data_IF_919183738436
#
_entry.id   IF_919183738436
#
_cell.length_a   1.000
_cell.length_b   1.000
_cell.length_c   1.000
_cell.angle_alpha   90.00
_cell.angle_beta   90.00
_cell.angle_gamma   90.00
#
_symmetry.space_group_name_H-M   'P 1'
#
loop_
_entity.id
_entity.type
_entity.pdbx_description
1 polymer ?
#
# COMPACT_ATOMS: atom_id res chain seq x y z
N UNK A 1 20.71 -4.23 -1.83
CA UNK A 1 19.70 -4.83 -1.02
C UNK A 1 19.14 -5.51 -1.65
N UNK A 2 18.15 -6.57 -0.82
CA UNK A 2 17.32 -6.98 -1.27
C UNK A 2 15.84 -6.62 -0.15
N UNK A 3 14.71 -6.46 -1.23
CA UNK A 3 13.35 -6.24 -0.40
C UNK A 3 12.53 -7.32 0.08
N UNK A 4 12.30 -7.40 1.04
CA UNK A 4 11.92 -8.80 1.79
C UNK A 4 10.39 -8.39 1.82
N UNK A 5 9.73 -7.89 2.32
CA UNK A 5 8.79 -7.50 2.29
C UNK A 5 8.00 -5.61 2.51
N UNK A 6 6.72 -5.56 1.77
CA UNK A 6 6.34 -4.26 1.93
C UNK A 6 5.37 -4.17 2.52
N UNK A 7 4.58 -3.09 3.29
CA UNK A 7 3.00 -3.07 3.87
C UNK A 7 2.92 -1.55 3.53
N UNK A 8 1.91 -1.30 2.09
CA UNK A 8 1.12 0.02 1.84
C UNK A 8 0.01 0.30 2.38
N UNK A 9 -0.06 1.37 3.51
CA UNK A 9 -1.49 2.14 3.95
C UNK A 9 -1.99 3.06 2.86
N UNK A 10 -3.28 2.69 2.69
CA UNK A 10 -4.07 4.33 1.82
C UNK A 10 -4.80 4.67 2.64
N UNK A 11 -4.67 5.82 2.82
CA UNK A 11 -6.08 6.91 4.00
C UNK A 11 -6.71 7.36 2.97
N UNK A 12 -7.77 7.30 3.32
CA UNK A 12 -8.90 8.45 2.23
C UNK A 12 -10.40 7.21 2.39
N UNK A 13 -11.21 8.15 1.67
CA UNK A 13 -12.68 7.58 1.30
C UNK A 13 -12.97 6.74 -0.22
N UNK A 14 -12.49 8.40 -0.82
CA UNK A 14 -12.33 7.80 -2.34
C UNK A 14 -10.81 7.88 -3.18
N UNK A 15 -10.63 6.65 -4.00
CA UNK A 15 -11.35 5.50 -4.71
C UNK A 15 -11.53 4.79 -3.73
N UNK A 16 -12.59 3.75 -3.73
CA UNK A 16 -12.64 2.45 -2.85
C UNK A 16 -11.73 1.59 -3.13
N UNK A 17 -10.34 1.17 -2.41
CA UNK A 17 -9.52 0.18 -2.77
C UNK A 17 -9.04 -1.06 -2.55
N UNK A 18 -10.51 -1.16 -1.55
CA UNK A 18 -10.48 -2.43 -1.01
C UNK A 18 -10.92 -3.58 -1.81
N UNK A 19 -11.45 -3.33 -3.14
CA UNK A 19 -11.80 -4.74 -3.99
C UNK A 19 -10.31 -4.51 -5.09
N UNK A 20 -9.76 -3.54 -5.08
CA UNK A 20 -8.18 -3.58 -5.96
C UNK A 20 -7.15 -4.37 -5.63
N UNK A 21 -6.92 -4.27 -4.27
CA UNK A 21 -5.56 -4.56 -3.42
C UNK A 21 -5.30 -5.42 -4.15
N UNK A 22 -5.87 -6.48 -4.02
CA UNK A 22 -4.89 -7.94 -4.93
C UNK A 22 -4.13 -7.87 -6.12
N UNK A 23 -5.04 -7.10 -6.89
CA UNK A 23 -4.45 -6.44 -8.49
C UNK A 23 -3.04 -5.81 -8.15
N UNK A 24 -3.14 -4.78 -6.91
CA UNK A 24 -2.19 -3.71 -6.86
C UNK A 24 -1.01 -4.73 -5.82
N UNK A 25 -0.93 -5.54 -5.32
CA UNK A 25 -0.30 -6.40 -4.84
C UNK A 25 0.50 -7.31 -6.03
N UNK A 26 -0.27 -7.36 -6.90
CA UNK A 26 0.48 -8.15 -8.11
C UNK A 26 1.15 -7.48 -8.73
N UNK A 27 0.39 -6.55 -9.24
CA UNK A 27 1.22 -5.61 -10.26
C UNK A 27 2.67 -4.85 -9.36
N UNK A 28 2.45 -4.88 -8.03
CA UNK A 28 4.09 -4.20 -7.48
C UNK A 28 5.08 -5.37 -7.29
N UNK A 29 4.52 -6.94 -6.98
CA UNK A 29 4.93 -8.19 -6.88
C UNK A 29 5.76 -8.36 -8.11
N UNK A 30 5.02 -8.17 -9.29
CA UNK A 30 6.02 -7.96 -10.47
C UNK A 30 6.82 -7.05 -11.29
N UNK A 31 6.72 -6.05 -10.65
CA UNK A 31 7.52 -4.69 -10.74
C UNK A 31 8.87 -4.80 -9.87
N UNK A 32 8.88 -5.09 -8.83
CA UNK A 32 10.02 -5.26 -7.68
C UNK A 32 10.46 -6.70 -7.51
N UNK A 33 9.93 -7.66 -8.35
CA UNK A 33 10.76 -8.90 -8.06
C UNK A 33 10.71 -9.91 -7.03
N UNK A 34 9.61 -9.57 -6.11
CA UNK A 34 9.36 -10.09 -4.92
C UNK A 34 7.79 -11.17 -5.34
N UNK A 35 7.63 -11.97 -4.27
CA UNK A 35 5.93 -12.60 -4.18
C UNK A 35 5.45 -11.67 -3.42
N UNK A 36 4.29 -11.90 -4.32
CA UNK A 36 3.00 -11.15 -4.11
C UNK A 36 2.90 -11.70 -2.82
N UNK A 37 2.78 -12.57 -2.05
CA UNK A 37 2.54 -12.64 -0.63
C UNK A 37 3.67 -11.85 0.38
N UNK A 38 4.10 -11.49 -0.29
CA UNK A 38 5.09 -10.00 0.72
C UNK A 38 4.77 -9.02 0.45
N UNK A 39 3.79 -8.33 -0.04
CA UNK A 39 3.15 -7.53 -0.05
C UNK A 39 1.93 -7.39 -0.09
N UNK A 40 1.40 -6.51 1.45
CA UNK A 40 0.31 -5.89 2.09
C UNK A 40 -0.01 -4.97 1.51
N UNK A 41 -1.29 -4.57 0.98
CA UNK A 41 -2.21 -3.21 0.96
C UNK A 41 -3.25 -3.37 2.05
N UNK A 42 -3.42 -2.06 2.61
CA UNK A 42 -4.50 -1.61 3.45
C UNK A 42 -5.12 -0.40 3.35
N UNK A 43 -5.91 0.08 3.43
CA UNK A 43 -6.56 0.89 3.62
C UNK A 43 -7.86 1.42 4.76
N UNK A 44 -8.18 2.79 4.79
CA UNK A 44 -8.26 3.03 6.14
C UNK A 44 -9.22 4.11 5.86
N UNK A 45 -9.49 4.95 6.43
CA UNK A 45 -10.09 6.51 6.59
C UNK A 45 -9.75 7.34 7.80
N UNK A 46 -10.44 8.37 7.67
CA UNK A 46 -9.66 9.40 8.57
C UNK A 46 -11.28 9.63 9.60
N UNK A 47 -12.33 9.14 9.50
CA UNK A 47 -13.40 9.34 9.75
C UNK A 47 -14.28 10.07 9.97
N UNK A 48 -13.65 10.88 8.35
CA UNK A 48 -14.08 12.43 8.19
C UNK A 48 -13.54 13.52 8.32
N UNK A 49 -12.61 13.42 9.18
CA UNK A 49 -11.33 14.40 9.74
C UNK A 49 -10.16 14.73 8.44
N UNK A 50 -9.84 15.99 8.41
CA UNK A 50 -8.65 16.20 7.44
C UNK A 50 -8.88 16.67 6.07
N UNK A 51 -7.94 16.20 5.09
CA UNK A 51 -8.59 16.41 3.50
C UNK A 51 -9.10 14.59 3.67
N UNK A 52 -8.18 13.89 3.60
CA UNK A 52 -8.84 12.44 3.24
C UNK A 52 -10.44 12.36 3.84
N UNK A 53 -10.63 12.55 4.93
CA UNK A 53 -11.94 12.62 5.04
C UNK A 53 -13.46 13.54 4.42
N UNK A 54 -12.19 14.43 3.97
CA UNK A 54 -13.44 15.85 3.09
C UNK A 54 -12.95 14.92 1.63
N UNK A 55 -12.43 13.93 1.27
CA UNK A 55 -12.26 13.71 -0.31
C UNK A 55 -11.46 14.39 -1.21
N UNK A 56 -10.86 15.42 -0.13
CA UNK A 56 -10.18 16.13 -1.28
C UNK A 56 -8.64 15.53 -1.14
N UNK A 57 -8.37 14.63 -0.77
CA UNK A 57 -7.19 13.50 -1.20
C UNK A 57 -7.19 12.04 -0.51
N UNK A 58 -5.95 11.53 -0.96
CA UNK A 58 -5.59 10.37 -0.33
C UNK A 58 -4.25 9.97 -0.32
N UNK A 59 -3.78 9.78 0.89
CA UNK A 59 -2.26 9.45 1.55
C UNK A 59 -2.41 7.79 1.57
N UNK A 60 -0.87 7.71 1.19
CA UNK A 60 -0.16 6.53 1.01
C UNK A 60 1.32 6.16 2.20
N UNK A 61 1.19 5.41 3.18
CA UNK A 61 2.16 4.96 3.55
C UNK A 61 2.88 3.75 3.33
N UNK A 62 4.29 3.70 2.74
CA UNK A 62 4.70 2.44 2.96
C UNK A 62 6.17 2.12 3.81
N UNK A 63 5.91 1.09 3.97
CA UNK A 63 7.21 0.55 4.84
C UNK A 63 7.32 -0.90 4.28
N UNK A 64 9.16 -0.85 3.75
CA UNK A 64 9.72 -1.38 2.92
C UNK A 64 10.51 -2.22 4.39
N UNK A 65 10.59 -3.35 4.21
CA UNK A 65 12.11 -3.92 4.83
C UNK A 65 13.30 -4.66 3.86
N UNK A 66 14.37 -3.88 4.70
CA UNK A 66 15.38 -4.97 3.30
C UNK A 66 16.33 -5.57 4.04
N UNK A 67 16.63 -6.53 2.87
CA UNK A 67 17.90 -7.34 3.88
C UNK A 67 19.25 -6.57 3.12
N UNK A 68 20.32 -6.50 3.67
CA UNK A 68 21.84 -5.56 3.23
C UNK A 68 22.36 -7.63 2.72
N UNK A 69 23.22 -7.11 1.45
CA UNK A 69 23.76 -8.09 0.92
C UNK A 69 24.98 -8.07 0.86
N UNK A 70 25.61 -9.41 1.71
CA UNK A 70 27.05 -9.37 1.76
C UNK A 70 28.04 -9.15 0.88
#
# INVERSE_FOLDING_TARGET
MIVINIDITFVGNIPRLEPHKGNMEHKLAEVIGIDADNISCKATTTDGMGPEGRNEGISAYATVLLEKIK
#
